data_IF_955636041453
#
_entry.id   IF_955636041453
#
_cell.length_a   1.000
_cell.length_b   1.000
_cell.length_c   1.000
_cell.angle_alpha   90.00
_cell.angle_beta   90.00
_cell.angle_gamma   90.00
#
_symmetry.space_group_name_H-M   'P 1'
#
loop_
_entity.id
_entity.type
_entity.pdbx_description
1 polymer ?
#
# COMPACT_ATOMS: atom_id res chain seq x y z
N UNK A 1 22.72 22.63 10.20
CA UNK A 1 21.26 22.47 10.84
C UNK A 1 20.83 21.71 9.77
N UNK A 2 20.70 20.04 10.37
CA UNK A 2 19.19 19.57 9.14
C UNK A 2 17.84 19.82 9.20
N UNK A 3 17.30 19.92 8.27
CA UNK A 3 16.19 20.31 7.75
C UNK A 3 15.41 19.10 7.88
N UNK A 4 15.05 18.25 9.27
CA UNK A 4 14.78 16.64 9.35
C UNK A 4 13.19 17.07 8.97
N UNK A 5 12.51 17.61 8.12
CA UNK A 5 10.50 17.66 7.74
C UNK A 5 11.11 16.19 6.93
N UNK A 6 10.51 15.19 7.62
CA UNK A 6 9.99 14.25 7.75
C UNK A 6 8.81 14.10 6.00
N UNK A 7 9.57 14.03 5.07
CA UNK A 7 8.38 13.74 3.90
C UNK A 7 7.28 12.89 4.20
N UNK A 8 6.19 13.42 4.11
CA UNK A 8 5.10 12.66 4.06
C UNK A 8 5.63 11.65 2.78
N UNK A 9 6.09 10.04 3.01
CA UNK A 9 5.94 9.50 2.06
C UNK A 9 4.53 9.35 1.24
N UNK A 10 4.68 9.20 -0.22
CA UNK A 10 3.76 9.43 -1.49
C UNK A 10 3.28 7.97 -1.41
N UNK A 11 2.33 7.56 -2.01
CA UNK A 11 1.99 6.09 -2.99
C UNK A 11 3.11 5.84 -3.92
N UNK A 12 3.87 4.77 -3.44
CA UNK A 12 4.78 4.22 -4.47
C UNK A 12 6.18 4.46 -4.18
N UNK A 13 6.13 5.15 -3.11
CA UNK A 13 7.57 5.47 -2.19
C UNK A 13 7.82 4.61 -1.16
N UNK A 14 9.13 4.19 -1.10
CA UNK A 14 9.26 2.39 -0.23
C UNK A 14 8.97 3.12 1.09
N UNK A 15 8.40 2.33 2.03
CA UNK A 15 7.92 2.32 3.45
C UNK A 15 6.50 3.05 3.47
N UNK A 16 6.15 3.04 2.35
CA UNK A 16 4.75 3.77 2.40
C UNK A 16 3.66 3.43 3.30
N UNK A 17 3.94 1.67 3.59
CA UNK A 17 2.90 0.60 4.61
C UNK A 17 3.64 0.94 5.65
N UNK A 18 4.66 1.05 6.24
CA UNK A 18 5.03 1.14 7.79
C UNK A 18 4.57 2.44 8.35
N UNK A 19 4.86 3.64 7.19
CA UNK A 19 3.84 4.80 7.93
C UNK A 19 3.06 4.71 7.75
N UNK A 20 1.88 4.54 6.99
CA UNK A 20 0.09 4.22 7.29
C UNK A 20 0.37 3.35 8.22
N UNK A 21 0.95 2.15 8.49
CA UNK A 21 0.58 1.29 9.62
C UNK A 21 0.35 2.06 11.06
N UNK A 22 1.39 2.79 11.41
CA UNK A 22 1.45 3.98 12.24
C UNK A 22 0.14 4.64 12.35
N UNK A 23 -0.06 5.52 11.73
CA UNK A 23 -0.95 6.63 10.76
C UNK A 23 -2.45 6.08 11.31
N UNK A 24 -3.07 4.94 10.76
CA UNK A 24 -3.76 4.68 10.62
C UNK A 24 -4.08 3.58 12.38
N UNK A 25 -3.00 2.99 13.03
CA UNK A 25 -2.83 2.60 14.37
C UNK A 25 -3.60 3.78 15.21
N UNK A 26 -3.22 5.13 15.01
CA UNK A 26 -2.90 6.31 15.80
C UNK A 26 -4.41 6.21 15.86
N UNK A 27 -4.84 6.70 14.43
CA UNK A 27 -6.76 7.28 14.11
C UNK A 27 -7.39 6.39 14.80
N UNK A 28 -7.54 5.02 14.69
CA UNK A 28 -8.26 3.70 14.91
C UNK A 28 -7.90 3.69 16.81
N UNK A 29 -6.91 3.86 17.49
CA UNK A 29 -7.12 4.46 18.79
C UNK A 29 -7.76 5.49 19.06
N UNK A 30 -7.66 6.70 18.64
CA UNK A 30 -8.04 7.82 19.06
C UNK A 30 -9.95 7.67 18.61
N UNK A 31 -9.95 7.29 17.71
CA UNK A 31 -11.45 6.87 17.38
C UNK A 31 -12.26 5.95 18.35
N UNK A 32 -11.40 4.88 19.17
CA UNK A 32 -12.23 4.28 19.62
C UNK A 32 -12.08 5.09 21.24
N UNK A 33 -11.33 5.57 21.70
CA UNK A 33 -10.85 5.96 23.13
C UNK A 33 -11.56 7.35 23.48
N UNK A 34 -12.45 7.91 22.52
CA UNK A 34 -13.51 8.55 22.49
C UNK A 34 -14.83 8.43 22.88
N UNK A 35 -15.69 7.15 22.55
CA UNK A 35 -16.67 6.57 22.92
C UNK A 35 -16.42 5.73 24.05
N UNK A 36 -15.15 5.11 24.54
CA UNK A 36 -15.07 4.43 25.43
C UNK A 36 -14.82 5.67 27.11
N UNK A 37 -14.40 6.45 27.03
CA UNK A 37 -14.03 8.02 27.63
C UNK A 37 -15.63 8.29 28.41
N UNK A 38 -16.62 8.21 27.14
CA UNK A 38 -17.63 8.74 27.23
C UNK A 38 -18.46 7.47 28.10
N UNK A 39 -18.15 6.98 27.68
CA UNK A 39 -19.21 5.44 28.45
C UNK A 39 -18.36 5.15 30.00
N UNK A 40 -17.24 5.27 30.04
CA UNK A 40 -17.00 5.20 31.28
C UNK A 40 -17.56 6.35 32.35
N UNK A 41 -17.22 7.71 31.68
CA UNK A 41 -17.85 9.02 32.28
C UNK A 41 -19.09 8.97 33.30
N UNK A 42 -19.82 8.13 31.95
CA UNK A 42 -21.26 8.19 32.26
C UNK A 42 -21.74 7.00 33.36
N UNK A 43 -20.93 5.75 33.23
CA UNK A 43 -21.00 5.01 34.33
C UNK A 43 -20.76 5.15 35.71
N UNK A 44 -19.71 6.17 35.73
CA UNK A 44 -19.12 6.20 36.89
C UNK A 44 -20.16 7.54 37.10
N UNK A 45 -20.87 8.34 36.65
CA UNK A 45 -22.03 9.29 37.29
C UNK A 45 -22.93 8.70 37.36
N UNK A 46 -23.71 7.99 36.57
CA UNK A 46 -25.16 7.57 36.70
C UNK A 46 -25.47 6.29 37.29
N UNK A 47 -24.42 5.53 37.73
CA UNK A 47 -24.02 4.17 38.50
C UNK A 47 -24.60 2.91 37.63
N UNK A 48 -25.51 3.05 36.54
CA UNK A 48 -26.67 2.06 36.18
C UNK A 48 -26.20 2.09 34.24
N UNK A 49 -25.88 0.96 33.80
CA UNK A 49 -25.49 0.84 32.50
C UNK A 49 -26.42 0.82 31.34
N UNK A 50 -27.41 0.64 31.82
CA UNK A 50 -28.83 1.10 30.74
C UNK A 50 -29.06 3.23 30.45
N UNK A 51 -28.49 3.57 30.13
CA UNK A 51 -29.05 4.81 30.25
C UNK A 51 -28.55 5.05 28.74
N UNK A 52 -29.56 6.68 28.11
CA UNK A 52 -29.25 7.04 26.75
C UNK A 52 -27.84 7.04 26.31
N UNK A 53 -26.50 7.24 26.94
CA UNK A 53 -25.54 7.50 26.76
C UNK A 53 -24.67 6.15 26.37
N UNK A 54 -24.96 5.29 26.74
CA UNK A 54 -24.43 3.71 26.44
C UNK A 54 -25.15 3.62 24.84
N UNK A 55 -26.39 3.80 24.50
CA UNK A 55 -26.73 3.76 23.06
C UNK A 55 -25.57 5.07 22.30
N UNK A 56 -25.79 6.15 22.77
CA UNK A 56 -24.71 6.71 22.14
C UNK A 56 -23.28 6.43 21.84
N UNK A 57 -22.97 5.71 22.89
CA UNK A 57 -21.95 5.18 23.06
C UNK A 57 -21.74 4.37 21.59
N UNK A 58 -22.34 3.09 21.57
CA UNK A 58 -22.51 2.28 20.96
C UNK A 58 -22.13 2.71 19.53
N UNK A 59 -23.51 3.25 19.15
CA UNK A 59 -23.24 4.26 18.01
C UNK A 59 -22.00 5.04 17.63
N UNK A 60 -21.38 5.84 18.36
CA UNK A 60 -20.17 6.15 18.66
C UNK A 60 -18.90 5.06 17.84
N UNK A 61 -18.84 3.91 18.16
CA UNK A 61 -17.98 2.78 17.86
C UNK A 61 -17.96 2.66 16.32
N UNK A 62 -19.47 3.14 15.30
CA UNK A 62 -19.27 2.55 14.35
C UNK A 62 -18.38 2.98 13.02
N UNK A 63 -17.70 4.31 13.10
CA UNK A 63 -16.85 5.03 12.75
C UNK A 63 -15.49 4.33 12.82
N UNK A 64 -15.49 3.89 14.60
CA UNK A 64 -14.29 2.79 14.61
C UNK A 64 -14.28 1.79 14.12
N UNK A 65 -14.88 0.92 14.47
CA UNK A 65 -14.96 0.09 13.17
C UNK A 65 -14.48 -0.19 11.53
N UNK A 66 -15.53 1.01 10.95
CA UNK A 66 -14.70 0.92 9.73
C UNK A 66 -13.31 1.35 9.64
N UNK A 67 -12.73 2.06 10.84
CA UNK A 67 -11.12 2.50 11.00
C UNK A 67 -10.34 1.50 11.29
N UNK A 68 -11.25 0.32 12.34
CA UNK A 68 -10.27 -0.96 12.55
C UNK A 68 -10.57 -2.17 11.10
N UNK A 69 -11.46 -2.04 10.29
CA UNK A 69 -10.76 -3.06 9.01
C UNK A 69 -9.96 -2.73 8.19
N UNK A 70 -10.12 -0.77 7.81
CA UNK A 70 -9.26 -0.64 7.61
C UNK A 70 -7.28 -0.75 7.88
N UNK A 71 -7.30 -0.64 9.25
CA UNK A 71 -6.11 -1.29 9.58
C UNK A 71 -5.46 -2.76 10.32
N UNK A 72 -6.81 -3.14 9.90
CA UNK A 72 -6.60 -4.80 9.46
C UNK A 72 -6.09 -4.86 8.41
N UNK A 73 -6.58 -4.69 7.15
CA UNK A 73 -6.18 -4.56 5.75
C UNK A 73 -4.59 -4.00 5.33
N UNK A 74 -4.33 -2.77 6.04
CA UNK A 74 -3.27 -2.83 5.68
C UNK A 74 -2.04 -3.80 6.66
N UNK A 75 -2.30 -3.95 8.05
CA UNK A 75 -1.84 -5.05 8.60
C UNK A 75 -1.44 -6.41 8.21
N UNK A 76 -1.89 -7.06 7.35
CA UNK A 76 -2.28 -8.04 6.05
C UNK A 76 -1.47 -7.48 5.27
N UNK A 77 -1.26 -6.59 4.88
CA UNK A 77 -0.20 -6.45 3.62
C UNK A 77 1.29 -6.72 4.21
N UNK A 78 2.20 -7.01 3.44
CA UNK A 78 3.71 -7.69 3.75
C UNK A 78 4.47 -6.13 3.30
N UNK A 79 4.89 -5.21 3.77
CA UNK A 79 6.13 -4.39 3.23
C UNK A 79 7.26 -5.17 2.84
N UNK A 80 7.59 -4.05 1.49
CA UNK A 80 8.72 -5.03 0.55
C UNK A 80 10.20 -4.80 1.61
N UNK A 81 10.76 -6.12 1.38
CA UNK A 81 12.09 -6.28 2.10
C UNK A 81 12.57 -5.05 2.00
N UNK A 82 13.46 -4.66 3.05
CA UNK A 82 14.73 -3.40 2.59
C UNK A 82 15.91 -3.85 1.73
N UNK A 83 15.98 -5.60 2.05
CA UNK A 83 17.60 -6.21 1.24
C UNK A 83 16.93 -5.82 -0.27
N UNK A 84 15.69 -6.20 -0.81
CA UNK A 84 15.40 -6.63 -2.05
C UNK A 84 15.22 -4.79 -2.29
N UNK A 85 14.57 -4.24 -1.72
CA UNK A 85 14.67 -2.61 -2.32
C UNK A 85 16.28 -2.04 -2.59
N UNK A 86 17.08 -2.47 -1.90
CA UNK A 86 18.42 -1.61 -1.68
C UNK A 86 19.01 -2.23 -2.92
N UNK A 87 18.48 -3.70 -3.51
CA UNK A 87 19.12 -4.26 -4.62
C UNK A 87 18.09 -3.56 -5.77
N UNK A 88 16.91 -3.50 -6.32
CA UNK A 88 16.39 -3.03 -7.24
C UNK A 88 16.76 -1.49 -7.56
N UNK A 89 16.86 -0.74 -6.14
CA UNK A 89 17.62 0.53 -6.37
C UNK A 89 19.03 0.86 -7.41
N UNK A 90 19.79 -0.16 -6.76
CA UNK A 90 20.99 -0.45 -7.64
C UNK A 90 20.94 -0.36 -9.07
N UNK A 91 19.62 -0.86 -9.59
CA UNK A 91 20.01 -1.36 -10.94
C UNK A 91 19.00 -0.47 -11.57
N UNK A 92 17.80 0.26 -11.15
CA UNK A 92 16.86 1.27 -11.13
C UNK A 92 17.45 2.81 -12.01
N UNK A 93 18.84 2.81 -11.58
CA UNK A 93 19.04 4.22 -11.92
C UNK A 93 18.09 5.90 -12.00
N UNK A 94 17.75 5.94 -12.87
CA UNK A 94 16.91 7.31 -13.16
C UNK A 94 15.28 6.50 -14.02
N UNK A 95 15.51 5.34 -14.21
CA UNK A 95 14.16 4.84 -14.35
C UNK A 95 12.79 5.16 -13.16
N UNK A 96 11.94 5.77 -13.70
CA UNK A 96 10.37 6.06 -12.88
C UNK A 96 9.96 4.71 -12.47
N UNK A 97 10.09 4.58 -11.43
CA UNK A 97 9.76 3.46 -10.41
C UNK A 97 8.53 3.84 -9.16
N UNK A 98 8.22 2.86 -9.16
CA UNK A 98 6.97 2.47 -7.78
C UNK A 98 7.14 1.88 -7.40
N UNK A 99 7.14 1.64 -5.78
CA UNK A 99 7.46 0.48 -4.92
C UNK A 99 5.91 0.29 -4.03
N UNK A 100 5.85 -1.41 -3.91
CA UNK A 100 4.46 -1.51 -2.35
C UNK A 100 3.27 -1.28 -2.96
N UNK A 101 3.02 -1.37 -4.43
CA UNK A 101 1.66 -1.17 -4.75
C UNK A 101 1.09 -2.79 -4.91
N UNK A 102 0.05 -2.80 -4.22
CA UNK A 102 -1.14 -3.28 -4.18
C UNK A 102 -2.06 -2.45 -5.17
N UNK A 103 -2.93 -3.81 -6.54
CA UNK A 103 -3.61 -3.63 -7.19
C UNK A 103 -4.96 -4.19 -6.98
N UNK A 104 -6.17 -3.75 -6.87
CA UNK A 104 -7.37 -4.58 -6.65
C UNK A 104 -8.02 -4.47 -7.62
N UNK A 105 -8.17 -5.70 -8.48
CA UNK A 105 -9.05 -5.94 -9.62
C UNK A 105 -10.76 -6.40 -9.63
N UNK A 106 -11.11 -6.86 -10.38
CA UNK A 106 -12.73 -7.49 -10.10
C UNK A 106 -12.59 -8.40 -9.48
N UNK A 107 -11.96 -9.71 -9.68
CA UNK A 107 -12.08 -10.94 -9.63
C UNK A 107 -10.42 -11.11 -8.37
N UNK A 108 -9.38 -10.83 -8.23
CA UNK A 108 -8.14 -10.53 -8.04
C UNK A 108 -7.56 -9.89 -7.30
N UNK A 109 -6.75 -9.92 -6.59
CA UNK A 109 -6.11 -8.63 -6.40
C UNK A 109 -4.03 -9.15 -6.24
N UNK A 110 -3.51 -8.52 -6.37
CA UNK A 110 -2.20 -9.09 -6.42
C UNK A 110 -0.99 -7.32 -5.79
N UNK A 111 -0.02 -7.98 -5.60
CA UNK A 111 1.00 -7.19 -5.05
C UNK A 111 1.97 -7.11 -5.42
N UNK A 112 2.69 -6.13 -6.24
CA UNK A 112 4.00 -5.80 -6.93
C UNK A 112 4.78 -4.96 -5.86
N UNK A 113 5.83 -5.47 -6.00
CA UNK A 113 6.99 -5.22 -4.83
C UNK A 113 7.65 -3.87 -5.38
N UNK A 114 7.95 -4.09 -7.11
CA UNK A 114 8.46 -3.07 -7.71
C UNK A 114 8.06 -2.92 -9.11
N UNK A 115 7.48 -1.65 -9.46
CA UNK A 115 7.23 -1.53 -10.73
C UNK A 115 8.07 -0.30 -11.62
N UNK A 116 8.94 -0.58 -12.98
CA UNK A 116 9.23 0.25 -13.36
C UNK A 116 9.04 0.36 -14.81
N UNK A 117 9.07 2.05 -14.89
CA UNK A 117 8.17 2.45 -16.52
C UNK A 117 9.59 2.78 -17.33
N UNK A 118 9.55 1.39 -19.18
CA UNK A 118 10.49 1.52 -19.82
C UNK A 118 10.83 1.95 -20.87
N UNK A 119 10.47 2.80 -21.04
CA UNK A 119 9.78 2.91 -22.04
C UNK A 119 8.71 3.09 -22.26
N UNK A 120 8.13 2.22 -23.52
CA UNK A 120 7.06 1.84 -24.40
C UNK A 120 6.72 0.54 -23.56
N UNK A 121 7.43 -0.01 -22.44
CA UNK A 121 6.88 -1.17 -21.35
C UNK A 121 7.16 -0.60 -20.15
N UNK A 122 6.10 -1.70 -19.18
CA UNK A 122 5.92 -1.73 -17.81
C UNK A 122 6.45 -2.85 -17.28
N UNK A 123 7.43 -3.01 -16.32
CA UNK A 123 7.96 -3.69 -16.03
C UNK A 123 7.63 -3.96 -14.74
N UNK A 124 6.66 -4.93 -14.08
CA UNK A 124 6.32 -5.30 -12.58
C UNK A 124 7.19 -6.33 -12.27
N UNK A 125 7.69 -6.52 -10.43
CA UNK A 125 8.44 -7.74 -10.08
C UNK A 125 7.14 -8.18 -8.62
N UNK A 126 6.69 -9.14 -8.63
CA UNK A 126 6.08 -9.73 -7.28
C UNK A 126 7.24 -11.09 -6.84
N UNK A 127 7.33 -10.50 -5.57
CA UNK A 127 7.71 -11.85 -4.85
C UNK A 127 6.84 -12.84 -4.03
N UNK A 128 5.30 -12.61 -4.61
CA UNK A 128 4.24 -12.94 -3.90
C UNK A 128 3.69 -14.39 -4.77
N UNK A 129 4.12 -15.84 -3.93
CA UNK A 129 3.86 -16.98 -5.21
C UNK A 129 2.41 -17.28 -5.47
N UNK A 130 1.41 -16.35 -4.12
CA UNK A 130 -0.14 -16.25 -5.00
C UNK A 130 -0.27 -16.23 -6.01
N UNK A 131 0.14 -14.77 -6.52
CA UNK A 131 -0.41 -13.46 -7.07
C UNK A 131 -0.22 -14.51 -8.55
N UNK A 132 -1.19 -14.32 -9.80
CA UNK A 132 -1.72 -14.60 -10.59
C UNK A 132 -0.88 -13.72 -11.52
N UNK A 133 0.55 -13.98 -12.15
CA UNK A 133 1.09 -13.12 -12.80
C UNK A 133 0.42 -12.72 -14.07
N UNK A 134 -0.56 -13.98 -14.95
CA UNK A 134 -1.00 -13.11 -16.06
C UNK A 134 -2.17 -12.33 -16.20
N UNK A 135 -3.03 -13.20 -14.95
CA UNK A 135 -4.72 -11.86 -14.76
C UNK A 135 -4.02 -10.57 -14.55
N UNK A 136 -2.65 -10.10 -13.66
CA UNK A 136 -2.43 -9.08 -13.09
C UNK A 136 -1.60 -8.35 -14.45
N UNK A 137 -0.99 -8.87 -15.14
CA UNK A 137 0.02 -8.14 -16.72
C UNK A 137 -1.87 -7.84 -17.48
N UNK A 138 -2.36 -8.64 -17.64
CA UNK A 138 -3.91 -8.82 -18.59
C UNK A 138 -4.56 -7.52 -18.26
N UNK A 139 -5.16 -7.44 -17.19
CA UNK A 139 -5.56 -6.06 -16.28
C UNK A 139 -5.07 -4.68 -15.83
N UNK A 140 -3.82 -4.99 -15.57
CA UNK A 140 -3.12 -3.88 -16.16
C UNK A 140 -2.98 -2.81 -16.92
N UNK A 141 -2.91 -4.51 -18.01
CA UNK A 141 -2.62 -3.75 -20.26
C UNK A 141 -3.71 -3.35 -20.41
N UNK A 142 -5.22 -3.97 -19.71
CA UNK A 142 -6.62 -3.26 -20.37
C UNK A 142 -6.30 -1.78 -19.60
N UNK A 143 -6.22 -1.53 -19.12
CA UNK A 143 -6.53 -0.47 -18.08
C UNK A 143 -5.61 0.66 -18.45
N UNK A 144 -4.44 0.47 -18.91
CA UNK A 144 -3.34 1.17 -19.10
C UNK A 144 -4.23 1.60 -20.47
N UNK A 145 -4.06 0.57 -21.43
CA UNK A 145 -4.75 0.84 -22.97
C UNK A 145 -5.78 1.62 -22.81
N UNK A 146 -6.98 1.60 -21.90
CA UNK A 146 -8.53 2.20 -21.85
C UNK A 146 -8.07 3.42 -21.57
N UNK A 147 -7.32 4.19 -21.01
CA UNK A 147 -6.25 5.11 -20.51
C UNK A 147 -5.36 6.09 -22.11
N UNK A 148 -5.61 5.22 -23.10
CA UNK A 148 -4.91 5.93 -24.06
C UNK A 148 -3.34 5.85 -23.93
N UNK A 149 -2.77 4.69 -23.21
CA UNK A 149 -1.86 4.69 -23.85
C UNK A 149 -1.67 3.07 -24.20
N UNK A 150 -0.32 2.98 -25.05
CA UNK A 150 -0.32 2.09 -25.92
C UNK A 150 1.03 1.39 -25.29
N UNK A 151 1.12 0.64 -24.46
CA UNK A 151 2.51 0.65 -22.82
C UNK A 151 2.37 -1.07 -23.03
N UNK A 152 3.28 -1.99 -23.43
CA UNK A 152 3.15 -3.67 -22.67
C UNK A 152 3.57 -3.87 -21.33
N UNK A 153 2.70 -4.37 -20.73
CA UNK A 153 2.95 -4.72 -19.30
C UNK A 153 3.26 -5.89 -19.22
N UNK A 154 4.42 -6.55 -18.48
CA UNK A 154 5.10 -7.52 -17.70
C UNK A 154 5.65 -7.63 -16.37
N UNK A 155 4.75 -8.28 -16.08
CA UNK A 155 4.96 -9.09 -14.79
C UNK A 155 5.95 -10.27 -14.54
N UNK A 156 7.42 -10.32 -13.64
CA UNK A 156 7.51 -11.36 -13.70
C UNK A 156 8.10 -11.85 -11.94
N UNK A 157 8.10 -12.68 -11.85
CA UNK A 157 8.23 -13.35 -10.38
C UNK A 157 9.42 -13.69 -10.07
N UNK A 158 10.63 -13.59 -10.91
CA UNK A 158 12.27 -14.28 -10.51
C UNK A 158 12.85 -12.63 -10.97
N UNK A 159 13.83 -12.63 -9.69
CA UNK A 159 14.37 -10.68 -9.47
C UNK A 159 15.07 -11.06 -10.69
N UNK A 160 16.20 -12.22 -11.27
CA UNK A 160 16.95 -12.22 -12.17
C UNK A 160 16.68 -11.48 -13.54
N UNK A 161 15.95 -12.01 -13.90
CA UNK A 161 15.30 -11.53 -15.22
C UNK A 161 15.08 -10.20 -14.98
N UNK A 162 14.37 -9.63 -14.17
CA UNK A 162 13.71 -8.52 -13.56
C UNK A 162 14.95 -7.42 -13.60
N UNK A 163 15.74 -7.69 -13.06
CA UNK A 163 16.95 -6.53 -12.81
C UNK A 163 17.70 -6.71 -14.49
N UNK A 164 17.67 -7.71 -15.18
CA UNK A 164 18.25 -7.71 -16.24
C UNK A 164 17.84 -6.90 -17.11
N UNK A 165 16.42 -7.39 -16.97
CA UNK A 165 15.64 -6.06 -17.85
C UNK A 165 15.63 -4.52 -17.36
N UNK A 166 15.90 -4.06 -16.38
CA UNK A 166 15.80 -3.12 -15.83
C UNK A 166 17.31 -2.49 -16.25
N UNK A 167 18.59 -3.04 -16.26
CA UNK A 167 19.84 -3.00 -16.64
C UNK A 167 19.72 -2.82 -18.39
N UNK A 168 19.18 -3.11 -19.52
CA UNK A 168 18.95 -3.31 -20.57
C UNK A 168 18.08 -1.97 -21.03
N UNK A 169 17.28 -1.46 -20.22
CA UNK A 169 16.07 -0.56 -20.38
C UNK A 169 17.06 0.89 -19.89
N UNK A 170 17.90 0.75 -19.22
CA UNK A 170 18.99 2.15 -18.59
C UNK A 170 19.55 2.04 -20.10
N UNK A 171 20.59 0.98 -21.00
CA UNK A 171 20.85 1.49 -22.17
C UNK A 171 20.67 2.29 -22.79
N UNK A 172 19.25 1.27 -22.99
CA UNK A 172 18.21 2.12 -24.31
C UNK A 172 17.70 4.10 -24.19
N UNK A 173 18.02 4.15 -22.64
CA UNK A 173 17.45 5.49 -22.56
C UNK A 173 18.72 6.63 -22.71
N UNK A 174 19.68 5.75 -22.73
CA UNK A 174 21.26 6.58 -22.43
C UNK A 174 21.92 7.01 -24.06
N UNK A 175 21.01 6.73 -24.94
CA UNK A 175 21.45 6.62 -26.81
C UNK A 175 20.13 7.53 -27.30
#
# INVERSE_FOLDING_TARGET
MKDTRKRKTKKGDFGYFNSEKKRRLLITAGLFSLPLLIFFVAWAVNGTRMTVWTVLTVVGCLPGCKSMVSLIMILLRHPMDEKLYKEIRKHAGDLVMSYEMYMTFYEKSGYLDAVAVCGNTVVGYTSDPKADIAYLAEQSQKIIRKNGYKVDVKILRDLKPYLERLDLSLIHISE
#
